data_IF_864437550150
#
_entry.id   IF_864437550150
#
_cell.length_a   1.000
_cell.length_b   1.000
_cell.length_c   1.000
_cell.angle_alpha   90.00
_cell.angle_beta   90.00
_cell.angle_gamma   90.00
#
_symmetry.space_group_name_H-M   'P 1'
#
loop_
_entity.id
_entity.type
_entity.pdbx_description
1 polymer ?
#
# COMPACT_ATOMS: atom_id res chain seq x y z
N UNK A 1 -0.91 9.83 -0.77
CA UNK A 1 -0.36 11.11 -0.71
C UNK A 1 -1.13 11.69 -1.87
N UNK A 2 -1.97 12.53 -1.93
CA UNK A 2 -2.91 12.79 -2.58
C UNK A 2 -2.37 13.18 -3.92
N UNK A 3 -2.91 12.41 -4.88
CA UNK A 3 -2.81 12.07 -5.97
C UNK A 3 -3.18 12.97 -7.48
N UNK A 4 -2.71 14.36 -7.38
CA UNK A 4 -3.12 15.18 -7.89
C UNK A 4 -2.08 16.14 -8.36
N UNK A 5 -1.40 15.28 -9.62
CA UNK A 5 -0.09 16.31 -10.19
C UNK A 5 -0.07 16.40 -11.57
N UNK A 6 -1.73 16.08 -12.52
CA UNK A 6 -1.99 16.06 -13.60
C UNK A 6 -3.08 17.64 -13.60
N UNK A 7 -3.12 18.14 -14.58
CA UNK A 7 -4.02 19.42 -14.93
C UNK A 7 -5.73 18.87 -14.87
N UNK A 8 -5.96 17.88 -14.79
CA UNK A 8 -7.03 17.11 -14.43
C UNK A 8 -7.29 17.08 -13.05
N UNK A 9 -6.04 16.70 -12.18
CA UNK A 9 -6.38 16.50 -10.73
C UNK A 9 -6.24 17.79 -10.22
N UNK A 10 -5.73 18.82 -10.62
CA UNK A 10 -6.02 20.13 -10.13
C UNK A 10 -7.96 20.89 -10.53
N UNK A 11 -7.98 20.37 -11.35
CA UNK A 11 -9.17 20.73 -11.90
C UNK A 11 -10.57 20.15 -10.99
N UNK A 12 -10.27 18.69 -10.25
CA UNK A 12 -10.91 17.81 -9.72
C UNK A 12 -10.70 18.51 -8.32
N UNK A 13 -9.93 18.83 -8.16
CA UNK A 13 -9.24 19.61 -6.25
C UNK A 13 -9.99 20.99 -6.33
N UNK A 14 -10.02 21.39 -7.48
CA UNK A 14 -10.74 22.80 -6.90
C UNK A 14 -11.94 23.01 -7.43
N UNK A 15 -12.83 21.45 -8.48
CA UNK A 15 -14.01 21.96 -8.59
C UNK A 15 -15.02 21.24 -7.92
N UNK A 16 -14.34 19.86 -7.64
CA UNK A 16 -15.04 18.72 -6.33
C UNK A 16 -14.62 18.64 -4.76
N UNK A 17 -13.36 19.29 -4.92
CA UNK A 17 -12.96 18.93 -3.12
C UNK A 17 -13.37 19.81 -1.90
N UNK A 18 -13.62 20.64 -2.10
CA UNK A 18 -14.45 21.25 -0.93
C UNK A 18 -16.12 20.46 -0.65
N UNK A 19 -16.55 20.34 -1.59
CA UNK A 19 -18.80 19.89 -1.21
C UNK A 19 -17.97 18.36 -0.77
N UNK A 20 -17.21 17.78 -1.63
CA UNK A 20 -17.00 16.28 -1.66
C UNK A 20 -16.21 16.12 -0.03
N UNK A 21 -15.73 16.89 0.30
CA UNK A 21 -14.96 16.89 1.98
C UNK A 21 -16.06 17.26 2.97
N UNK A 22 -16.58 18.04 2.46
CA UNK A 22 -18.10 18.82 3.69
C UNK A 22 -19.12 17.58 3.34
N UNK A 23 -19.39 17.28 1.87
CA UNK A 23 -20.41 16.12 2.42
C UNK A 23 -19.82 14.68 3.06
N UNK A 24 -18.85 14.38 2.77
CA UNK A 24 -18.26 12.72 3.43
C UNK A 24 -18.33 13.21 4.81
N UNK A 25 -17.75 14.06 5.15
CA UNK A 25 -17.64 14.64 6.48
C UNK A 25 -19.13 14.58 7.56
N UNK A 26 -20.58 15.35 6.91
CA UNK A 26 -21.64 15.13 6.97
C UNK A 26 -22.48 13.28 6.96
N UNK A 27 -21.58 12.57 6.25
CA UNK A 27 -22.33 11.41 6.43
C UNK A 27 -21.65 10.66 7.55
N UNK A 28 -20.26 11.06 7.76
CA UNK A 28 -19.45 10.41 8.48
C UNK A 28 -19.88 10.82 9.95
N UNK A 29 -20.40 11.88 9.84
CA UNK A 29 -20.75 12.26 11.63
C UNK A 29 -22.47 12.12 11.78
N UNK A 30 -23.45 11.74 10.79
CA UNK A 30 -24.76 12.07 10.69
C UNK A 30 -25.25 10.43 10.89
N UNK A 31 -24.11 9.60 9.96
CA UNK A 31 -24.67 8.28 9.84
C UNK A 31 -26.16 7.94 9.75
N UNK A 32 -26.16 8.52 8.40
CA UNK A 32 -27.72 8.38 7.83
C UNK A 32 -27.84 6.64 7.23
N UNK A 33 -29.24 6.22 7.48
CA UNK A 33 -29.46 4.81 6.54
C UNK A 33 -28.88 4.58 4.91
N UNK A 34 -29.51 6.30 4.30
CA UNK A 34 -28.42 5.60 3.29
C UNK A 34 -27.76 7.05 2.78
N UNK A 35 -26.54 6.59 3.07
CA UNK A 35 -25.31 7.60 2.70
C UNK A 35 -25.03 7.83 1.64
N UNK A 36 -25.33 7.46 0.13
CA UNK A 36 -25.23 7.59 -1.08
C UNK A 36 -26.39 8.78 -1.33
N UNK A 37 -27.89 8.17 -1.05
CA UNK A 37 -28.55 9.33 -1.30
C UNK A 37 -28.21 10.50 -0.53
N UNK A 38 -28.02 10.79 0.64
CA UNK A 38 -27.66 11.51 1.68
C UNK A 38 -26.38 12.38 0.61
N UNK A 39 -25.31 11.87 0.29
CA UNK A 39 -24.60 12.64 -0.44
C UNK A 39 -24.93 13.03 -1.65
N UNK A 40 -25.78 12.47 -2.65
CA UNK A 40 -26.10 12.69 -3.84
C UNK A 40 -27.09 14.27 -3.72
N UNK A 41 -28.27 13.99 -2.49
CA UNK A 41 -28.60 15.16 -2.42
C UNK A 41 -27.87 16.79 -1.56
N UNK A 42 -26.95 16.27 -0.76
CA UNK A 42 -26.01 16.88 -0.17
C UNK A 42 -25.03 17.83 -1.30
N UNK A 43 -24.90 17.18 -2.43
CA UNK A 43 -23.90 17.75 -3.45
C UNK A 43 -24.82 18.52 -4.29
N UNK A 44 -25.82 18.03 -4.47
CA UNK A 44 -27.02 18.74 -5.63
C UNK A 44 -27.11 20.18 -4.55
N UNK A 45 -28.00 20.05 -3.13
CA UNK A 45 -27.78 21.20 -2.92
C UNK A 45 -26.85 22.38 -2.39
N UNK A 46 -25.74 21.88 -2.31
CA UNK A 46 -24.42 23.10 -2.02
C UNK A 46 -24.12 23.18 -3.75
N UNK A 47 -24.62 22.57 -5.10
CA UNK A 47 -24.35 23.35 -5.72
C UNK A 47 -25.63 23.95 -6.24
N UNK A 48 -26.95 23.90 -5.28
CA UNK A 48 -27.54 25.02 -5.68
C UNK A 48 -27.39 26.39 -4.47
N UNK A 49 -26.27 26.52 -3.66
CA UNK A 49 -26.37 27.24 -2.54
C UNK A 49 -25.18 28.18 -3.16
N UNK A 50 -24.06 27.28 -4.38
CA UNK A 50 -23.41 28.28 -4.59
C UNK A 50 -23.60 29.30 -5.98
N UNK A 51 -25.03 29.09 -6.53
CA UNK A 51 -25.89 29.73 -7.29
C UNK A 51 -26.28 30.98 -6.21
N UNK A 52 -26.71 30.30 -5.46
CA UNK A 52 -27.46 31.87 -4.43
C UNK A 52 -26.42 32.41 -3.73
N UNK A 53 -25.46 32.43 -3.62
CA UNK A 53 -24.82 33.25 -3.03
C UNK A 53 -24.40 35.00 -3.69
N UNK A 54 -24.71 34.80 -5.12
CA UNK A 54 -24.70 35.85 -6.35
C UNK A 54 -25.92 36.75 -6.16
N UNK A 55 -27.07 36.35 -5.17
CA UNK A 55 -28.46 36.29 -4.51
C UNK A 55 -28.74 36.72 -3.76
N UNK A 56 -28.64 38.33 -2.84
CA UNK A 56 -28.48 38.83 -1.91
C UNK A 56 -30.26 38.57 -1.72
N UNK A 57 -30.96 37.76 -0.61
CA UNK A 57 -31.95 38.34 0.02
C UNK A 57 -33.29 37.41 -0.40
N UNK A 58 -33.77 36.33 0.40
CA UNK A 58 -35.52 36.73 1.48
C UNK A 58 -35.48 35.61 2.56
N UNK A 59 -36.13 36.32 3.39
CA UNK A 59 -36.43 35.33 4.91
C UNK A 59 -37.70 34.45 4.74
N UNK A 60 -37.93 33.85 5.55
CA UNK A 60 -39.02 33.07 6.65
C UNK A 60 -38.91 31.56 6.29
N UNK A 61 -39.06 30.81 6.87
CA UNK A 61 -39.76 30.14 8.20
C UNK A 61 -40.79 28.61 7.21
N UNK A 62 -40.74 27.58 8.04
CA UNK A 62 -41.62 27.21 8.94
C UNK A 62 -41.43 25.41 9.15
N UNK A 63 -41.95 25.17 10.32
CA UNK A 63 -42.29 24.45 11.39
C UNK A 63 -42.70 23.44 10.55
N UNK A 64 -41.96 21.95 11.22
CA UNK A 64 -43.53 20.54 12.01
C UNK A 64 -42.67 19.46 12.19
N UNK A 65 -42.76 19.10 13.30
CA UNK A 65 -42.70 17.93 14.20
C UNK A 65 -43.71 16.71 14.03
N UNK A 66 -43.80 15.59 13.90
CA UNK A 66 -44.57 14.46 14.87
C UNK A 66 -43.41 12.87 14.63
N UNK A 67 -43.36 12.64 15.23
CA UNK A 67 -43.55 11.53 16.96
C UNK A 67 -44.17 10.47 16.41
N UNK A 68 -43.89 8.79 16.76
CA UNK A 68 -44.70 8.00 17.07
C UNK A 68 -44.05 6.71 16.23
N UNK A 69 -43.24 5.33 17.61
CA UNK A 69 -42.84 4.42 17.30
C UNK A 69 -43.64 2.94 16.76
N UNK A 70 -43.13 2.12 16.69
CA UNK A 70 -42.90 0.73 17.62
C UNK A 70 -41.72 -0.16 16.90
N UNK A 71 -41.11 -0.79 17.99
CA UNK A 71 -40.67 -2.63 18.51
C UNK A 71 -40.74 -3.47 17.12
N UNK A 72 -39.58 -4.10 17.21
CA UNK A 72 -38.80 -5.48 16.94
C UNK A 72 -39.53 -6.21 16.58
N UNK A 73 -38.57 -7.25 16.15
CA UNK A 73 -38.97 -8.31 15.85
C UNK A 73 -37.79 -9.71 16.04
N UNK A 74 -38.05 -10.35 16.52
CA UNK A 74 -36.83 -11.45 16.58
C UNK A 74 -36.64 -12.60 15.82
N UNK A 75 -35.18 -13.29 15.99
CA UNK A 75 -35.21 -14.70 15.69
C UNK A 75 -35.37 -15.09 14.73
N UNK A 76 -34.01 -15.61 13.69
CA UNK A 76 -33.72 -17.40 13.40
C UNK A 76 -32.19 -17.84 13.39
N UNK A 77 -32.44 -18.99 14.22
CA UNK A 77 -30.96 -19.80 14.02
C UNK A 77 -30.53 -20.25 12.43
N UNK A 78 -29.41 -20.60 12.39
CA UNK A 78 -28.87 -21.76 11.40
C UNK A 78 -27.25 -22.17 12.33
N UNK A 79 -27.70 -23.75 11.89
CA UNK A 79 -26.56 -24.70 12.65
C UNK A 79 -25.02 -24.40 12.04
N UNK A 80 -24.04 -24.82 13.01
CA UNK A 80 -22.85 -24.92 12.57
C UNK A 80 -22.13 -26.63 12.10
N UNK A 81 -21.97 -26.18 10.99
CA UNK A 81 -21.51 -27.54 10.43
C UNK A 81 -19.75 -27.52 10.95
N UNK A 82 -19.30 -28.41 11.42
CA UNK A 82 -17.63 -28.55 11.75
C UNK A 82 -16.81 -29.33 10.79
N UNK A 83 -15.98 -28.35 9.81
CA UNK A 83 -15.16 -29.02 8.77
C UNK A 83 -13.84 -29.14 9.67
N UNK A 84 -13.29 -30.70 9.30
CA UNK A 84 -12.29 -31.22 10.17
C UNK A 84 -11.28 -30.43 9.18
N UNK A 85 -10.49 -29.77 9.68
CA UNK A 85 -8.98 -29.47 9.02
C UNK A 85 -7.84 -30.60 9.29
N UNK A 86 -7.91 -31.14 8.18
CA UNK A 86 -6.66 -31.90 8.25
C UNK A 86 -5.55 -30.77 8.06
N UNK A 87 -4.80 -30.87 8.80
CA UNK A 87 -3.32 -29.90 8.76
C UNK A 87 -2.34 -30.94 7.90
N UNK A 88 -2.51 -30.51 6.99
CA UNK A 88 -1.21 -31.26 5.88
C UNK A 88 0.16 -29.67 6.17
N UNK A 89 0.82 -30.58 6.70
CA UNK A 89 2.36 -29.86 7.16
C UNK A 89 2.53 -29.35 5.59
N UNK A 90 2.71 -28.26 5.00
CA UNK A 90 3.79 -28.12 3.94
C UNK A 90 5.03 -28.70 3.76
N UNK A 91 5.31 -30.11 3.82
CA UNK A 91 6.66 -30.12 3.65
C UNK A 91 7.64 -29.28 2.66
N UNK A 92 8.66 -28.68 2.83
CA UNK A 92 9.07 -27.26 2.10
C UNK A 92 9.97 -28.31 1.33
N UNK A 93 9.84 -28.24 0.13
CA UNK A 93 10.13 -28.72 -1.32
C UNK A 93 10.51 -27.76 -2.16
N UNK A 94 11.77 -27.07 -1.52
CA UNK A 94 11.65 -25.79 -2.88
C UNK A 94 12.43 -25.21 -2.83
N UNK A 95 14.00 -25.26 -3.27
CA UNK A 95 15.26 -23.94 -3.39
C UNK A 95 15.21 -22.72 -2.52
N UNK A 96 15.01 -22.45 -1.47
CA UNK A 96 14.98 -21.67 -0.32
C UNK A 96 15.77 -20.23 -1.31
N UNK A 97 15.33 -19.53 -2.18
CA UNK A 97 16.32 -18.17 -2.35
C UNK A 97 17.18 -17.50 -0.95
N UNK A 98 17.83 -17.85 -1.01
CA UNK A 98 18.70 -16.35 0.30
C UNK A 98 17.89 -15.45 0.65
N UNK A 99 17.21 -15.45 1.10
CA UNK A 99 16.59 -14.27 1.87
C UNK A 99 17.60 -13.19 2.14
N UNK A 100 17.93 -11.56 2.24
CA UNK A 100 18.47 -10.69 2.77
C UNK A 100 18.63 -10.51 4.25
N UNK A 101 17.02 -10.93 4.54
CA UNK A 101 16.41 -11.12 5.75
C UNK A 101 16.19 -12.53 6.51
N UNK A 102 16.28 -12.12 7.93
CA UNK A 102 15.91 -13.28 8.18
C UNK A 102 14.40 -13.42 8.54
N UNK A 103 14.06 -15.11 8.46
CA UNK A 103 12.47 -15.70 8.31
C UNK A 103 11.82 -15.11 9.82
N UNK A 104 10.38 -14.93 9.38
CA UNK A 104 9.81 -14.75 10.41
C UNK A 104 8.23 -15.81 10.32
N UNK A 105 7.73 -16.20 11.08
CA UNK A 105 6.27 -16.46 10.99
C UNK A 105 5.27 -15.54 11.37
N UNK A 106 4.10 -15.32 10.25
CA UNK A 106 2.54 -14.78 9.98
C UNK A 106 1.59 -15.52 10.25
N UNK A 107 0.96 -15.10 11.01
CA UNK A 107 -0.58 -15.54 11.07
C UNK A 107 -1.36 -15.32 10.40
N UNK A 108 -2.98 -16.35 10.71
CA UNK A 108 -3.54 -16.05 9.37
C UNK A 108 -4.03 -14.79 8.82
N UNK A 109 -3.81 -13.47 8.95
CA UNK A 109 -4.01 -12.13 8.66
C UNK A 109 -2.81 -12.08 7.57
N UNK A 110 -1.57 -12.68 7.45
CA UNK A 110 -0.39 -12.18 7.54
C UNK A 110 0.53 -10.76 8.32
N UNK A 111 0.00 -11.16 9.45
CA UNK A 111 0.78 -10.35 10.23
C UNK A 111 1.63 -10.69 11.13
N UNK A 112 3.20 -10.30 10.73
CA UNK A 112 4.42 -10.66 11.74
C UNK A 112 4.46 -10.06 13.11
N UNK A 113 5.62 -10.50 13.89
CA UNK A 113 5.57 -10.02 14.91
C UNK A 113 5.97 -8.21 14.84
N UNK A 114 6.35 -7.62 13.68
CA UNK A 114 6.74 -6.46 13.74
C UNK A 114 5.21 -5.95 13.73
N UNK A 115 4.23 -6.44 12.58
CA UNK A 115 2.68 -5.51 13.06
C UNK A 115 2.24 -5.31 14.18
N UNK A 116 2.30 -6.26 15.09
CA UNK A 116 1.95 -6.03 16.35
C UNK A 116 2.90 -5.04 17.37
N UNK A 117 4.25 -5.08 16.97
CA UNK A 117 5.05 -4.60 17.61
C UNK A 117 4.74 -2.81 17.18
N UNK A 118 4.32 -2.31 15.59
CA UNK A 118 4.09 -1.04 15.60
C UNK A 118 2.79 -0.48 15.87
N UNK A 119 2.09 -1.18 15.93
CA UNK A 119 0.62 -0.77 16.23
C UNK A 119 0.44 -0.43 18.06
N UNK A 120 1.50 -0.88 18.74
CA UNK A 120 1.91 -0.69 20.20
C UNK A 120 3.20 0.75 20.90
N UNK A 121 2.75 1.57 21.50
CA UNK A 121 4.18 2.06 22.39
C UNK A 121 4.66 1.49 22.63
N UNK A 122 5.89 1.51 22.78
CA UNK A 122 7.23 1.22 23.20
C UNK A 122 8.45 2.20 24.36
N UNK A 123 9.21 1.47 25.18
CA UNK A 123 10.11 2.38 25.45
C UNK A 123 11.33 2.86 24.27
N UNK A 124 11.78 4.30 24.46
CA UNK A 124 12.91 4.81 23.59
C UNK A 124 13.95 3.74 23.33
N UNK A 125 13.59 3.76 21.46
CA UNK A 125 14.47 3.12 20.49
C UNK A 125 14.39 0.97 21.12
N UNK A 126 13.32 0.79 21.83
CA UNK A 126 12.71 -0.36 21.59
C UNK A 126 12.25 -0.92 19.87
N UNK A 127 11.63 -0.32 19.52
CA UNK A 127 11.05 -1.13 18.18
C UNK A 127 12.19 -1.07 16.61
N UNK A 128 13.31 -0.07 17.14
CA UNK A 128 14.53 0.23 16.39
C UNK A 128 15.39 -1.35 16.98
N UNK A 129 15.94 -1.83 18.29
CA UNK A 129 16.53 -2.33 18.79
C UNK A 129 16.24 -3.74 18.40
N UNK A 130 14.29 -4.10 18.72
CA UNK A 130 13.88 -5.51 17.86
C UNK A 130 14.27 -5.99 16.35
N UNK A 131 14.38 -4.16 15.45
CA UNK A 131 14.43 -4.61 14.06
C UNK A 131 15.81 -4.94 13.85
N UNK A 132 16.93 -4.28 14.95
CA UNK A 132 18.57 -4.49 14.57
C UNK A 132 18.35 -6.11 14.30
N UNK A 133 18.00 -6.55 16.04
CA UNK A 133 18.04 -8.06 16.39
C UNK A 133 17.86 -9.03 15.63
N UNK A 134 16.61 -8.51 14.94
CA UNK A 134 15.47 -10.06 14.53
C UNK A 134 15.51 -9.82 13.09
N UNK A 135 16.33 -8.46 12.34
CA UNK A 135 16.64 -8.40 10.94
C UNK A 135 15.46 -8.99 10.00
N UNK A 136 13.90 -8.58 10.71
CA UNK A 136 12.87 -9.29 9.61
C UNK A 136 12.43 -8.24 8.56
N UNK A 137 12.41 -8.51 7.46
CA UNK A 137 11.53 -7.82 5.98
C UNK A 137 10.71 -6.86 6.14
N UNK A 138 10.73 -5.15 6.37
CA UNK A 138 9.82 -4.40 7.21
C UNK A 138 8.81 -4.34 6.10
N UNK A 139 8.87 -4.69 4.78
CA UNK A 139 8.21 -4.67 3.59
C UNK A 139 6.98 -5.68 4.00
N UNK A 140 6.79 -6.50 4.69
CA UNK A 140 5.22 -7.57 4.94
C UNK A 140 4.50 -6.51 5.16
N UNK A 141 3.41 -7.18 4.23
CA UNK A 141 1.97 -6.26 4.44
C UNK A 141 1.08 -7.37 4.95
N UNK A 142 0.06 -7.16 5.77
CA UNK A 142 -0.98 -7.83 6.48
C UNK A 142 -2.24 -8.22 5.35
N UNK A 143 -3.16 -8.58 5.49
CA UNK A 143 -4.53 -9.05 4.86
C UNK A 143 -5.00 -7.47 4.32
N UNK A 144 -4.93 -6.38 5.06
CA UNK A 144 -5.24 -4.99 4.34
C UNK A 144 -4.02 -4.35 3.13
N UNK A 145 -3.04 -4.90 3.04
CA UNK A 145 -1.84 -4.22 2.66
C UNK A 145 -1.08 -3.30 3.08
N UNK A 146 -1.32 -3.50 4.47
CA UNK A 146 -0.59 -2.69 5.20
C UNK A 146 0.92 -3.20 5.62
N UNK A 147 2.02 -2.26 5.53
CA UNK A 147 3.31 -2.44 6.58
C UNK A 147 3.40 -2.07 8.07
N UNK A 148 4.07 -2.84 8.73
CA UNK A 148 4.18 -1.91 10.10
C UNK A 148 3.94 -0.57 9.94
N UNK A 149 4.81 0.16 9.10
CA UNK A 149 5.14 1.75 9.07
C UNK A 149 3.53 2.12 9.19
N UNK A 150 2.99 1.55 8.18
CA UNK A 150 1.57 1.70 7.92
C UNK A 150 0.54 1.85 8.70
N UNK A 151 1.10 1.03 9.73
CA UNK A 151 0.27 0.44 11.33
C UNK A 151 0.51 1.29 12.47
N UNK A 152 2.14 1.98 11.90
CA UNK A 152 2.66 2.68 12.99
C UNK A 152 1.57 4.33 12.85
N UNK A 153 2.03 4.63 11.82
CA UNK A 153 0.65 5.90 11.26
C UNK A 153 -0.73 5.48 11.48
N UNK A 154 -0.99 4.74 11.45
CA UNK A 154 -2.84 4.68 11.61
C UNK A 154 -2.97 4.39 13.39
N UNK A 155 -2.28 3.93 13.92
CA UNK A 155 -1.91 3.84 15.91
C UNK A 155 -1.62 5.12 16.07
N UNK A 156 -1.49 6.36 15.20
CA UNK A 156 -0.85 7.89 15.59
C UNK A 156 0.34 7.43 16.72
N UNK A 157 1.42 6.96 16.09
CA UNK A 157 2.64 6.52 17.14
C UNK A 157 3.61 6.85 16.06
N UNK A 158 4.11 8.31 16.20
CA UNK A 158 5.04 8.58 14.94
C UNK A 158 6.43 8.36 15.23
N UNK A 159 6.49 7.82 16.95
CA UNK A 159 7.73 7.47 16.71
C UNK A 159 8.01 5.66 16.46
N UNK A 160 7.29 5.35 16.57
CA UNK A 160 7.67 3.84 15.61
C UNK A 160 7.78 3.79 13.90
N UNK A 161 7.09 4.71 13.63
CA UNK A 161 7.19 5.39 12.36
C UNK A 161 8.52 5.53 11.94
N UNK A 162 9.00 6.78 12.70
CA UNK A 162 10.98 7.13 12.87
C UNK A 162 11.92 5.95 13.35
N UNK A 163 11.19 5.11 14.25
CA UNK A 163 11.90 3.71 14.40
C UNK A 163 12.41 2.88 13.47
N UNK A 164 11.44 2.52 12.47
CA UNK A 164 11.40 1.91 11.28
C UNK A 164 12.29 2.90 10.33
N UNK A 165 11.61 3.85 9.85
CA UNK A 165 12.46 4.50 9.12
C UNK A 165 13.92 4.58 9.62
N UNK A 166 14.62 5.12 10.60
CA UNK A 166 15.85 4.99 11.17
C UNK A 166 16.55 3.85 10.66
N UNK A 167 15.75 2.07 11.35
CA UNK A 167 16.42 0.98 10.51
C UNK A 167 16.69 1.01 9.57
N UNK A 168 15.75 1.35 8.24
CA UNK A 168 15.90 1.63 6.74
C UNK A 168 16.92 2.40 6.58
N UNK A 169 17.60 3.52 6.92
CA UNK A 169 18.68 4.08 7.14
C UNK A 169 19.82 3.81 7.54
N UNK A 170 19.43 2.83 8.72
CA UNK A 170 20.60 2.07 9.10
C UNK A 170 21.57 1.06 8.29
N UNK A 171 20.68 0.30 7.63
CA UNK A 171 20.87 -1.01 6.43
C UNK A 171 20.94 -0.03 5.01
N UNK A 172 20.85 1.32 5.03
CA UNK A 172 21.26 2.23 3.74
C UNK A 172 22.73 2.60 3.98
N UNK A 173 23.08 2.78 5.23
CA UNK A 173 24.06 3.90 5.51
C UNK A 173 25.24 2.59 5.73
N UNK A 174 24.64 1.55 6.25
CA UNK A 174 26.13 0.15 6.41
C UNK A 174 26.10 -0.38 4.67
N UNK A 175 25.50 -0.11 4.14
CA UNK A 175 26.07 -0.69 2.60
C UNK A 175 25.39 -1.72 2.25
N UNK A 176 24.63 -2.08 3.32
CA UNK A 176 23.54 -3.46 2.71
C UNK A 176 22.34 -3.36 1.67
N UNK A 177 23.16 -3.71 0.63
CA UNK A 177 22.44 -3.51 -0.87
C UNK A 177 21.39 -4.68 -1.55
N UNK A 178 21.85 -5.63 -0.76
CA UNK A 178 20.77 -6.89 -1.00
C UNK A 178 19.62 -6.68 -0.38
N UNK A 179 19.54 -6.32 0.99
CA UNK A 179 18.47 -6.22 1.59
C UNK A 179 17.46 -4.75 1.37
N UNK A 180 18.22 -4.06 0.43
CA UNK A 180 17.29 -2.35 0.26
C UNK A 180 16.78 -3.19 -1.14
N UNK A 181 17.77 -4.02 -2.05
CA UNK A 181 16.99 -4.88 -3.18
C UNK A 181 15.67 -5.91 -2.93
N UNK A 182 15.75 -6.45 -2.24
CA UNK A 182 14.73 -7.26 -1.21
C UNK A 182 13.32 -6.28 -1.19
N UNK A 183 13.90 -5.06 0.16
CA UNK A 183 12.57 -4.02 0.16
C UNK A 183 12.20 -3.74 -0.71
N UNK A 184 12.69 -3.26 -2.12
CA UNK A 184 12.02 -2.97 -3.56
C UNK A 184 11.64 -3.59 -4.09
N UNK A 185 11.99 -4.98 -4.48
CA UNK A 185 11.11 -6.42 -4.86
C UNK A 185 10.32 -6.70 -3.86
N UNK A 186 10.00 -6.50 -2.77
CA UNK A 186 8.64 -6.68 -2.31
C UNK A 186 7.47 -5.36 -1.93
N UNK A 187 8.03 -4.51 -2.82
CA UNK A 187 7.33 -3.01 -2.88
C UNK A 187 7.46 -2.55 -1.79
N UNK A 188 8.31 -2.14 -1.19
CA UNK A 188 7.98 -1.26 0.11
C UNK A 188 8.85 0.35 -0.61
N UNK A 189 7.69 0.89 -0.54
CA UNK A 189 7.96 2.24 -1.35
C UNK A 189 8.34 3.94 -0.88
N UNK A 190 8.27 3.53 0.55
CA UNK A 190 9.08 4.34 1.44
C UNK A 190 10.51 4.79 1.26
N UNK A 191 11.52 3.65 0.38
CA UNK A 191 12.69 4.14 0.88
C UNK A 191 13.42 5.44 0.26
N UNK A 192 12.48 5.96 -0.40
CA UNK A 192 13.11 7.05 -0.84
C UNK A 192 12.79 8.23 -0.47
N UNK A 193 12.08 8.14 0.19
CA UNK A 193 11.38 9.54 1.47
C UNK A 193 11.73 9.65 2.59
N UNK A 194 12.55 8.37 3.05
CA UNK A 194 13.21 8.48 4.37
C UNK A 194 14.49 9.47 4.57
N UNK A 195 14.27 10.27 5.80
CA UNK A 195 15.46 11.36 6.16
C UNK A 195 16.08 11.23 7.44
N UNK A 196 17.22 11.56 7.77
CA UNK A 196 17.62 11.22 8.99
C UNK A 196 16.92 11.90 10.30
N UNK A 197 17.75 12.19 11.57
CA UNK A 197 17.60 13.06 12.57
C UNK A 197 17.60 14.50 12.49
N UNK A 198 18.51 14.72 11.06
CA UNK A 198 18.93 16.26 10.91
C UNK A 198 18.14 16.97 9.37
N UNK A 199 17.06 15.76 9.31
CA UNK A 199 16.40 16.20 7.86
C UNK A 199 17.12 16.31 6.59
N UNK A 200 18.54 15.05 6.60
CA UNK A 200 19.09 14.86 5.67
C UNK A 200 18.44 13.66 4.93
N UNK A 201 18.18 13.82 3.61
CA UNK A 201 17.78 12.83 2.68
C UNK A 201 19.05 11.43 2.64
N UNK A 202 17.69 9.93 2.65
CA UNK A 202 18.91 8.51 2.82
C UNK A 202 20.28 9.09 1.86
N UNK A 203 19.88 9.36 0.33
CA UNK A 203 20.52 9.84 -0.63
C UNK A 203 21.87 10.15 -0.10
N UNK A 204 21.83 11.22 0.90
CA UNK A 204 22.98 12.17 0.61
C UNK A 204 23.50 11.50 2.22
N UNK A 205 23.07 10.92 3.10
CA UNK A 205 23.39 10.57 4.41
C UNK A 205 23.90 9.05 3.37
N UNK A 206 24.10 8.53 2.81
CA UNK A 206 24.78 7.30 2.15
C UNK A 206 25.90 7.90 1.55
N UNK A 207 25.62 8.90 0.89
CA UNK A 207 26.89 9.55 0.08
C UNK A 207 27.71 9.70 1.17
N UNK A 208 27.46 10.26 2.46
CA UNK A 208 28.36 11.04 3.85
C UNK A 208 29.30 9.44 4.15
N UNK A 209 28.40 8.46 4.04
CA UNK A 209 28.99 7.06 4.44
C UNK A 209 30.03 6.52 3.95
N UNK A 210 30.00 7.14 2.37
CA UNK A 210 31.13 6.16 1.59
C UNK A 210 30.42 4.96 0.76
N UNK A 211 29.03 5.35 0.83
CA UNK A 211 28.40 3.68 -0.09
C UNK A 211 28.09 3.84 -1.11
N UNK A 212 29.12 4.16 -2.35
CA UNK A 212 28.96 4.56 -4.06
C UNK A 212 27.44 3.74 -4.22
N UNK A 213 28.15 2.16 -4.09
CA UNK A 213 26.84 1.31 -4.91
C UNK A 213 25.92 1.42 -4.27
N UNK A 214 25.29 1.55 -3.21
CA UNK A 214 24.08 1.94 -2.53
C UNK A 214 23.55 3.35 -2.74
N UNK A 215 24.15 4.18 -2.93
CA UNK A 215 23.57 5.63 -3.67
C UNK A 215 23.46 5.46 -4.99
N UNK A 216 24.11 4.73 -6.06
CA UNK A 216 23.78 4.10 -7.32
C UNK A 216 22.55 3.40 -7.38
N UNK A 217 21.78 2.50 -6.63
CA UNK A 217 20.97 1.69 -6.22
C UNK A 217 19.96 2.82 -6.31
N UNK A 218 20.11 3.78 -5.36
CA UNK A 218 18.94 4.39 -4.58
C UNK A 218 18.47 5.43 -5.84
N UNK A 219 19.37 5.77 -6.27
CA UNK A 219 19.39 6.91 -7.60
C UNK A 219 18.44 6.20 -8.85
N UNK A 220 18.45 4.28 -8.72
CA UNK A 220 17.79 3.73 -9.80
C UNK A 220 16.29 3.34 -9.54
N UNK A 221 16.14 4.00 -8.10
CA UNK A 221 14.69 3.13 -7.87
C UNK A 221 13.71 3.71 -8.62
N UNK A 222 13.29 4.87 -8.41
CA UNK A 222 12.31 5.63 -9.35
C UNK A 222 11.62 5.12 -11.07
N UNK A 223 13.40 4.76 -11.47
CA UNK A 223 13.53 3.99 -13.10
C UNK A 223 12.98 2.66 -13.40
N UNK A 224 13.44 2.05 -11.90
CA UNK A 224 12.71 0.66 -12.08
C UNK A 224 11.08 0.44 -12.00
N UNK A 225 10.56 1.25 -10.67
CA UNK A 225 9.44 1.49 -10.31
C UNK A 225 8.32 2.07 -11.91
N UNK A 226 8.54 2.79 -12.55
CA UNK A 226 8.19 3.55 -13.48
C UNK A 226 8.40 2.40 -14.62
N UNK A 227 9.53 1.61 -14.82
CA UNK A 227 9.35 0.21 -15.79
C UNK A 227 8.56 -0.76 -15.12
N UNK A 228 8.86 -1.33 -14.25
CA UNK A 228 7.31 -2.69 -13.45
C UNK A 228 6.14 -2.07 -13.25
N UNK A 229 6.18 -0.32 -13.34
CA UNK A 229 4.39 0.04 -13.80
C UNK A 229 3.92 0.02 -15.53
N UNK A 230 5.32 0.13 -16.48
CA UNK A 230 4.82 -0.14 -17.74
C UNK A 230 4.12 -1.49 -17.80
N UNK A 231 5.56 -2.47 -17.19
CA UNK A 231 4.65 -3.99 -16.90
C UNK A 231 3.82 -4.39 -16.83
N UNK A 232 3.21 -3.64 -16.09
CA UNK A 232 1.51 -3.86 -15.12
C UNK A 232 0.34 -3.21 -16.16
N UNK A 233 1.16 -2.31 -16.51
CA UNK A 233 -0.21 -1.35 -17.42
C UNK A 233 -0.30 -2.25 -19.06
N UNK A 234 1.17 -3.32 -19.62
CA UNK A 234 0.92 -3.72 -20.77
C UNK A 234 0.02 -5.41 -20.51
N UNK A 235 0.08 -5.72 -19.53
CA UNK A 235 -0.12 -6.30 -18.69
C UNK A 235 -1.90 -6.72 -18.92
N UNK A 236 -2.53 -5.22 -17.87
CA UNK A 236 -3.82 -4.92 -17.89
C UNK A 236 -4.46 -4.80 -19.40
N UNK A 237 -3.79 -4.64 -20.28
CA UNK A 237 -4.10 -4.50 -21.49
C UNK A 237 -4.00 -6.01 -22.73
N UNK A 238 -3.32 -6.73 -21.92
CA UNK A 238 -3.51 -7.81 -22.90
C UNK A 238 -2.57 -7.83 -23.88
N UNK A 239 -1.47 -7.17 -23.74
CA UNK A 239 -0.02 -6.63 -24.97
C UNK A 239 0.55 -8.11 -24.80
N UNK A 240 0.73 -9.13 -24.42
CA UNK A 240 1.48 -9.99 -24.83
C UNK A 240 3.45 -9.91 -25.43
N UNK A 241 3.10 -9.08 -26.44
CA UNK A 241 4.19 -8.31 -27.22
C UNK A 241 5.33 -7.72 -26.70
N UNK A 242 4.52 -6.64 -26.20
CA UNK A 242 4.46 -5.45 -25.45
C UNK A 242 5.60 -6.13 -24.00
N UNK A 243 4.74 -6.83 -23.46
CA UNK A 243 5.24 -7.54 -22.11
C UNK A 243 6.09 -8.37 -22.68
N UNK A 244 6.26 -9.21 -23.33
CA UNK A 244 7.51 -9.83 -23.72
C UNK A 244 8.75 -8.60 -24.22
N UNK A 245 8.30 -7.91 -24.89
CA UNK A 245 9.28 -6.78 -25.41
C UNK A 245 10.37 -6.21 -24.02
N UNK A 246 9.54 -5.98 -23.10
CA UNK A 246 9.66 -4.87 -21.74
C UNK A 246 10.44 -5.90 -20.98
N UNK A 247 10.11 -7.09 -20.98
CA UNK A 247 10.90 -8.42 -20.05
C UNK A 247 12.17 -8.65 -20.95
N UNK A 248 11.89 -8.67 -22.05
CA UNK A 248 13.40 -9.09 -22.63
C UNK A 248 15.38 -8.91 -22.84
N UNK A 249 14.72 -7.88 -21.54
CA UNK A 249 16.42 -7.20 -21.36
C UNK A 249 16.79 -8.43 -20.35
N UNK A 250 16.62 -9.49 -20.15
CA UNK A 250 17.15 -10.22 -19.59
C UNK A 250 18.44 -10.68 -19.91
N UNK A 251 19.24 -10.75 -20.62
CA UNK A 251 20.58 -10.85 -21.55
C UNK A 251 21.69 -9.75 -20.98
N UNK A 252 21.10 -8.67 -21.08
CA UNK A 252 22.46 -7.44 -20.95
C UNK A 252 22.69 -7.26 -19.52
N UNK A 253 21.37 -7.20 -18.19
CA UNK A 253 21.30 -6.86 -17.34
C UNK A 253 20.63 -7.43 -16.06
N UNK A 254 20.14 -8.44 -16.02
CA UNK A 254 19.16 -9.06 -15.17
C UNK A 254 17.91 -8.54 -14.91
N UNK A 255 17.71 -7.28 -15.54
CA UNK A 255 16.53 -6.47 -15.25
C UNK A 255 15.21 -7.39 -15.43
N UNK A 256 15.15 -7.79 -16.13
CA UNK A 256 14.01 -8.05 -16.71
C UNK A 256 13.19 -9.51 -15.71
N UNK A 257 14.13 -10.28 -15.46
CA UNK A 257 13.76 -10.96 -14.10
C UNK A 257 13.30 -10.11 -12.87
N UNK A 258 13.73 -9.28 -12.38
CA UNK A 258 13.68 -8.52 -11.34
C UNK A 258 12.41 -7.63 -11.20
N UNK A 259 12.14 -7.71 -12.33
CA UNK A 259 10.85 -6.55 -12.78
C UNK A 259 9.70 -7.40 -12.87
N UNK A 260 9.72 -8.95 -13.41
CA UNK A 260 8.83 -9.80 -13.45
C UNK A 260 8.25 -9.81 -12.11
N UNK A 261 9.50 -10.17 -10.86
CA UNK A 261 8.89 -10.69 -9.59
C UNK A 261 8.58 -9.57 -8.62
N UNK A 262 9.27 -8.52 -9.25
CA UNK A 262 8.93 -6.84 -8.60
C UNK A 262 7.12 -6.90 -7.72
N UNK A 263 7.10 -7.06 -6.92
CA UNK A 263 6.09 -6.16 -6.25
C UNK A 263 5.77 -4.74 -5.89
N UNK A 264 4.31 -4.41 -6.57
CA UNK A 264 3.87 -3.33 -6.15
C UNK A 264 3.43 -3.12 -4.49
N UNK A 265 2.88 -2.08 -4.26
CA UNK A 265 2.35 -1.17 -2.82
C UNK A 265 1.26 -2.51 -2.75
N UNK A 266 0.44 -2.96 -3.57
CA UNK A 266 -0.26 -3.95 -2.71
C UNK A 266 -0.09 -5.44 -3.23
N UNK A 267 1.48 -5.57 -2.91
CA UNK A 267 2.31 -6.87 -2.71
C UNK A 267 1.73 -7.85 -3.83
N UNK A 268 1.87 -7.67 -5.34
CA UNK A 268 1.38 -8.30 -6.10
C UNK A 268 2.81 -7.55 -7.52
N UNK A 269 3.28 -8.93 -7.69
CA UNK A 269 4.12 -8.95 -9.48
C UNK A 269 3.65 -9.74 -10.50
N UNK A 270 4.29 -9.10 -11.27
CA UNK A 270 3.62 -9.28 -12.86
C UNK A 270 2.69 -10.69 -13.03
N UNK A 271 2.96 -11.91 -12.78
CA UNK A 271 2.42 -12.83 -12.33
C UNK A 271 0.77 -12.80 -11.65
N UNK A 272 0.46 -11.83 -10.48
CA UNK A 272 -0.32 -11.76 -9.50
C UNK A 272 -1.45 -11.01 -10.42
N UNK A 273 -0.76 -9.92 -11.46
CA UNK A 273 -1.33 -9.09 -12.31
C UNK A 273 -2.22 -10.08 -13.53
N UNK A 274 -1.40 -10.74 -13.84
CA UNK A 274 -1.96 -11.09 -15.23
C UNK A 274 -2.71 -12.45 -14.65
N UNK A 275 -2.89 -12.98 -13.97
CA UNK A 275 -3.90 -13.80 -13.22
C UNK A 275 -5.35 -12.78 -12.69
N UNK A 276 -5.14 -12.11 -12.52
CA UNK A 276 -6.04 -11.29 -12.17
C UNK A 276 -7.07 -10.33 -13.23
N UNK A 277 -6.43 -10.27 -14.34
CA UNK A 277 -6.56 -10.03 -15.55
C UNK A 277 -6.98 -10.97 -16.48
N UNK A 278 -7.24 -12.67 -16.42
CA UNK A 278 -7.26 -13.26 -16.66
C UNK A 278 -6.82 -13.24 -18.25
N UNK A 279 -5.64 -13.29 -18.08
CA UNK A 279 -4.66 -12.95 -19.62
C UNK A 279 -3.62 -14.28 -19.31
N UNK A 280 -4.74 -15.64 -19.81
CA UNK A 280 -4.29 -16.89 -20.17
C UNK A 280 -2.94 -17.08 -20.87
N UNK A 281 -2.44 -16.41 -22.02
CA UNK A 281 -1.44 -16.60 -22.61
C UNK A 281 0.13 -15.41 -22.12
N UNK A 282 -0.40 -14.85 -21.16
CA UNK A 282 0.72 -13.74 -20.38
C UNK A 282 1.18 -14.73 -19.35
N UNK A 283 -0.03 -15.49 -18.66
CA UNK A 283 0.45 -16.22 -17.75
C UNK A 283 1.06 -17.53 -18.03
N UNK A 284 0.81 -18.08 -19.10
CA UNK A 284 1.83 -19.40 -19.81
C UNK A 284 3.39 -18.55 -19.80
N UNK A 285 3.10 -17.58 -20.29
CA UNK A 285 4.70 -17.06 -20.67
C UNK A 285 4.97 -16.67 -19.10
N UNK A 286 4.78 -15.86 -18.47
CA UNK A 286 5.65 -15.36 -17.12
C UNK A 286 5.61 -16.67 -16.55
N UNK A 287 5.01 -18.12 -16.51
CA UNK A 287 4.73 -19.15 -15.83
C UNK A 287 6.25 -19.99 -15.77
N UNK A 288 6.12 -19.85 -16.87
CA UNK A 288 7.59 -21.00 -18.34
C UNK A 288 8.55 -20.01 -17.81
N UNK A 289 8.69 -18.77 -18.01
CA UNK A 289 10.07 -17.97 -18.85
C UNK A 289 10.42 -17.33 -17.11
N UNK A 290 9.79 -17.08 -16.54
CA UNK A 290 10.19 -16.00 -14.74
C UNK A 290 9.03 -16.84 -13.46
N UNK A 291 10.03 -18.51 -13.83
CA UNK A 291 9.44 -19.55 -12.18
C UNK A 291 9.08 -19.22 -11.06
N UNK A 292 10.16 -18.19 -10.65
CA UNK A 292 10.53 -17.19 -9.18
C UNK A 292 8.96 -16.28 -9.33
N UNK A 293 7.93 -16.30 -10.34
CA UNK A 293 6.94 -15.55 -10.31
C UNK A 293 5.74 -16.23 -9.38
N UNK A 294 5.75 -17.76 -9.41
CA UNK A 294 4.86 -18.66 -9.12
C UNK A 294 4.74 -18.50 -7.38
#
# INVERSE_FOLDING_TARGET
MPFFATEEGRYLASSLGDPLIKGLTEVANKRPDDPIAFLATYLYNFANNRQNVQSRGKTQENQQTITGPPQEADNNNAVPATIEVVTVDPEDSGTEEESAFNSTSRDEHGQSMLHFAAARAHGRNALFQLLVETEINVAYRDELYRTARDISIQANIPENTQEIDRYVMSIATKGDTDKLVELLLDGYDHITDIVDENDVPIIEAVAQHNQPDTVSFLQSILAFEEKRERVHHAIRLGSINDVTSLLADENDTGSGKLLAIGKNSYGRCSLHIAVLCQQEEIVDYLANTFPDTL
#
